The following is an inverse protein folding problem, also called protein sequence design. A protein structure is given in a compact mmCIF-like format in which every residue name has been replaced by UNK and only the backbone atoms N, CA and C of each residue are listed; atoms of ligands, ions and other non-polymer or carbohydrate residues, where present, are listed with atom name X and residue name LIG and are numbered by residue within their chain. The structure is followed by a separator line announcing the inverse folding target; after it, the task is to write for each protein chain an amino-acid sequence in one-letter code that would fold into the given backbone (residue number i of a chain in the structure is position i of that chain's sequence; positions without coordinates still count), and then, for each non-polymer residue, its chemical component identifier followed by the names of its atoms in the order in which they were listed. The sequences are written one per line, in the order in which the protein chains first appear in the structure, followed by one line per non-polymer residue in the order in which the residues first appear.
data_IF_157198951415
#
_entry.id   IF_157198951415
#
_cell.length_a   1.000
_cell.length_b   1.000
_cell.length_c   1.000
_cell.angle_alpha   90.00
_cell.angle_beta   90.00
_cell.angle_gamma   90.00
#
_symmetry.space_group_name_H-M   'P 1'
#
loop_
_entity.id
_entity.type
_entity.pdbx_description
1 polymer ?
#
# COMPACT_ATOMS: atom_id res chain seq x y z
N UNK A 1 -5.59 5.52 10.24
CA UNK A 1 -4.68 6.23 9.26
C UNK A 1 -5.12 5.87 8.19
N UNK A 2 -4.94 7.61 7.52
CA UNK A 2 -4.95 7.34 5.74
C UNK A 2 -4.14 8.49 5.57
N UNK A 3 -4.33 8.41 3.69
CA UNK A 3 -4.07 8.90 2.86
C UNK A 3 -4.67 9.55 1.52
N UNK A 4 -4.18 10.10 0.42
CA UNK A 4 -4.44 10.13 -0.88
C UNK A 4 -3.51 10.70 -1.55
N UNK A 5 -3.31 10.75 -2.77
CA UNK A 5 -2.08 11.40 -3.46
C UNK A 5 -3.61 12.59 -4.62
N UNK A 6 -2.84 13.95 -4.62
CA UNK A 6 -3.53 14.53 -4.89
C UNK A 6 -2.69 15.40 -6.45
N UNK A 7 -4.18 15.30 -7.42
CA UNK A 7 -3.83 16.35 -8.54
C UNK A 7 -3.79 17.58 -8.58
N UNK A 8 -3.06 18.39 -8.41
CA UNK A 8 -2.60 20.46 -8.42
C UNK A 8 -2.50 20.83 -9.80
N UNK A 9 -3.56 20.85 -10.14
CA UNK A 9 -3.99 22.01 -11.32
C UNK A 9 -4.14 21.00 -12.50
N UNK A 10 -3.44 21.24 -13.88
CA UNK A 10 -3.31 20.56 -14.97
C UNK A 10 -1.91 19.63 -14.73
N UNK A 11 -1.99 18.23 -14.92
CA UNK A 11 -0.81 17.35 -14.42
C UNK A 11 -0.86 16.81 -15.87
N UNK A 12 0.25 15.97 -16.44
CA UNK A 12 0.57 14.86 -17.68
C UNK A 12 -0.53 14.02 -17.44
N UNK A 13 -0.26 12.79 -18.47
CA UNK A 13 -0.75 11.78 -18.38
C UNK A 13 -0.47 10.85 -17.85
N UNK A 14 1.06 10.65 -17.29
CA UNK A 14 1.77 9.83 -16.32
C UNK A 14 1.09 9.79 -15.17
N UNK A 15 1.25 11.02 -14.42
CA UNK A 15 0.88 11.38 -13.60
C UNK A 15 -0.80 10.82 -13.37
N UNK A 16 -1.71 11.14 -14.06
CA UNK A 16 -2.87 10.19 -14.08
C UNK A 16 -2.81 9.20 -14.22
N UNK A 17 -1.96 8.79 -14.38
CA UNK A 17 -1.78 7.17 -15.04
C UNK A 17 -1.55 6.66 -13.54
N UNK A 18 -0.03 6.81 -13.06
CA UNK A 18 0.24 6.69 -12.15
C UNK A 18 -0.44 6.48 -10.94
N UNK A 19 -1.43 7.77 -10.29
CA UNK A 19 -2.16 8.21 -9.25
C UNK A 19 -3.37 7.04 -8.99
N UNK A 20 -4.06 6.91 -10.42
CA UNK A 20 -4.61 6.03 -11.06
C UNK A 20 -4.74 4.11 -10.56
N UNK A 21 -3.31 4.06 -11.48
CA UNK A 21 -2.45 2.72 -11.01
C UNK A 21 -2.34 2.11 -9.42
N UNK A 22 -1.76 3.24 -8.83
CA UNK A 22 -1.60 3.55 -7.36
C UNK A 22 -3.12 2.97 -6.45
N UNK A 23 -3.94 4.11 -6.60
CA UNK A 23 -5.26 3.83 -5.92
C UNK A 23 -6.32 2.21 -6.16
N UNK A 24 -6.08 1.66 -7.40
CA UNK A 24 -6.09 0.52 -8.19
C UNK A 24 -5.33 -0.56 -7.67
N UNK A 25 -4.29 -0.45 -7.52
CA UNK A 25 -3.34 -0.93 -6.58
C UNK A 25 -3.56 -1.47 -4.95
N UNK A 26 -3.72 -0.50 -4.46
CA UNK A 26 -4.98 -0.26 -2.80
C UNK A 26 -6.25 -1.34 -2.73
N UNK A 27 -7.36 -0.79 -3.74
CA UNK A 27 -8.48 -1.78 -4.10
C UNK A 27 -8.43 -3.31 -4.13
N UNK A 28 -7.80 -3.66 -5.16
CA UNK A 28 -7.15 -5.00 -5.40
C UNK A 28 -6.75 -5.61 -4.20
N UNK A 29 -5.89 -5.16 -3.58
CA UNK A 29 -5.74 -5.79 -2.17
C UNK A 29 -7.02 -5.86 -1.20
N UNK A 30 -7.48 -5.01 -1.19
CA UNK A 30 -8.72 -5.12 -0.23
C UNK A 30 -9.70 -5.86 -0.80
N UNK A 31 -10.06 -5.90 -1.67
CA UNK A 31 -11.58 -6.49 -2.82
C UNK A 31 -10.94 -8.24 -2.89
N UNK A 32 -9.77 -8.82 -3.22
CA UNK A 32 -9.77 -9.60 -3.42
C UNK A 32 -9.54 -10.93 -2.77
N UNK A 33 -9.10 -10.35 -1.16
CA UNK A 33 -8.71 -11.47 -0.06
C UNK A 33 -8.82 -10.84 0.79
N UNK A 34 -8.97 -9.82 1.27
CA UNK A 34 -9.31 -9.91 3.17
C UNK A 34 -10.55 -10.52 3.97
N UNK A 35 -9.98 -11.04 4.71
CA UNK A 35 -11.02 -12.31 5.24
C UNK A 35 -10.34 -12.73 6.41
N UNK A 36 -11.08 -13.37 7.10
CA UNK A 36 -10.48 -14.30 8.36
C UNK A 36 -10.19 -15.47 7.67
N UNK A 37 -8.59 -15.84 7.79
CA UNK A 37 -7.80 -17.11 7.50
C UNK A 37 -6.70 -16.77 6.32
N UNK A 38 -6.76 -15.72 5.39
CA UNK A 38 -5.86 -15.11 4.66
C UNK A 38 -4.48 -14.66 5.41
N UNK A 39 -3.32 -15.07 4.42
CA UNK A 39 -1.91 -14.90 5.17
C UNK A 39 -1.78 -13.78 4.39
N UNK A 40 -0.98 -12.60 5.50
CA UNK A 40 -0.92 -11.11 5.10
C UNK A 40 -0.18 -10.69 3.82
N UNK A 41 1.04 -11.93 4.18
CA UNK A 41 2.08 -12.25 2.50
C UNK A 41 1.52 -11.82 1.22
N UNK A 42 0.15 -12.19 1.02
CA UNK A 42 -0.60 -12.53 -0.24
C UNK A 42 -1.14 -11.23 -0.65
N UNK A 43 -1.36 -10.41 0.30
CA UNK A 43 -1.69 -9.17 -0.53
C UNK A 43 -0.68 -8.14 -1.31
N UNK A 44 0.40 -8.55 -1.05
CA UNK A 44 1.37 -8.32 -1.89
C UNK A 44 1.70 -8.27 -3.27
N UNK A 45 1.40 -9.68 -3.67
CA UNK A 45 1.11 -10.11 -4.76
C UNK A 45 -0.08 -9.69 -5.89
N UNK A 46 -1.48 -9.03 -4.97
CA UNK A 46 -2.14 -8.11 -5.74
C UNK A 46 -1.72 -6.72 -5.79
N UNK A 47 -0.97 -6.26 -5.22
CA UNK A 47 -0.56 -4.79 -5.24
C UNK A 47 0.29 -5.17 -6.47
N UNK A 48 1.57 -5.67 -6.69
CA UNK A 48 2.58 -6.14 -7.46
C UNK A 48 2.06 -6.07 -9.20
N UNK A 49 0.69 -7.18 -9.16
CA UNK A 49 -0.15 -8.06 -10.10
C UNK A 49 -0.62 -6.49 -10.84
N UNK A 50 -1.21 -5.66 -10.14
CA UNK A 50 -1.67 -3.98 -10.97
C UNK A 50 -0.78 -3.55 -11.23
N UNK A 51 0.36 -3.08 -10.38
CA UNK A 51 1.15 -1.89 -10.65
C UNK A 51 2.42 -2.44 -11.59
N UNK A 52 2.97 -3.53 -11.77
CA UNK A 52 3.61 -4.14 -12.20
C UNK A 52 3.38 -4.16 -13.52
N UNK A 53 1.67 -4.53 -14.11
CA UNK A 53 1.05 -4.88 -15.30
C UNK A 53 0.87 -3.53 -15.80
N UNK A 54 0.90 -2.44 -14.92
CA UNK A 54 0.82 -0.82 -15.34
C UNK A 54 2.06 -0.46 -15.71
N UNK A 55 3.03 -1.15 -16.10
CA UNK A 55 4.50 -0.42 -16.08
C UNK A 55 5.41 -0.10 -14.71
N UNK A 56 4.56 0.08 -13.68
CA UNK A 56 5.44 0.52 -12.35
C UNK A 56 5.54 -0.01 -11.52
N UNK A 57 6.56 0.31 -10.88
CA UNK A 57 7.01 -0.62 -9.44
C UNK A 57 6.96 -0.48 -8.23
N UNK A 58 6.60 -1.30 -7.08
CA UNK A 58 6.65 -0.86 -5.67
C UNK A 58 7.22 -1.18 -4.96
N UNK A 59 7.44 0.02 -4.35
CA UNK A 59 8.75 0.55 -3.10
C UNK A 59 8.43 -1.03 -2.00
N UNK A 60 9.37 -0.78 -1.60
CA UNK A 60 10.14 -2.29 -0.42
C UNK A 60 10.69 -1.87 0.81
N UNK A 61 10.85 -0.92 0.86
CA UNK A 61 11.46 -0.24 2.36
C UNK A 61 10.64 -0.11 3.36
N UNK A 62 9.17 0.12 2.59
CA UNK A 62 7.82 0.65 3.68
C UNK A 62 6.50 -0.50 3.35
N UNK A 63 5.68 -0.76 4.43
CA UNK A 63 4.63 -1.18 4.21
C UNK A 63 3.69 -0.57 5.22
N UNK A 64 2.29 -1.14 4.93
CA UNK A 64 1.09 -1.69 6.13
C UNK A 64 1.61 -2.26 7.27
N UNK A 65 1.15 -1.79 8.49
CA UNK A 65 1.02 -2.21 9.70
C UNK A 65 -0.36 -1.98 10.07
N UNK A 66 -0.33 -2.79 11.62
CA UNK A 66 -0.97 -2.97 12.63
C UNK A 66 -1.52 -1.50 12.55
N UNK A 67 -2.54 -0.74 13.11
CA UNK A 67 -3.19 0.66 14.16
C UNK A 67 -4.34 0.23 14.88
N UNK A 68 -3.85 1.16 16.01
CA UNK A 68 -5.32 1.21 17.33
C UNK A 68 -4.82 1.80 18.25
N UNK A 69 -4.30 1.47 19.66
CA UNK A 69 -4.05 1.94 20.53
C UNK A 69 -2.45 2.55 20.52
N UNK A 70 -1.89 1.68 19.48
CA UNK A 70 -0.46 1.92 19.10
C UNK A 70 -0.40 2.44 17.55
N UNK A 71 0.40 3.91 17.33
CA UNK A 71 0.43 4.15 15.78
C UNK A 71 0.94 3.09 14.97
N UNK A 72 1.86 2.44 15.49
CA UNK A 72 2.47 1.24 14.59
C UNK A 72 2.67 0.13 15.15
N UNK A 73 1.97 -0.71 14.73
CA UNK A 73 2.10 -2.10 15.42
C UNK A 73 2.46 -3.62 14.73
N UNK A 74 2.31 -4.45 14.79
CA UNK A 74 2.69 -5.53 14.35
C UNK A 74 0.85 -6.02 13.78
N UNK A 75 0.75 -6.56 12.45
CA UNK A 75 1.57 -7.27 11.42
C UNK A 75 2.30 -6.29 10.90
N UNK A 76 3.50 -6.69 9.82
CA UNK A 76 4.20 -5.77 8.91
C UNK A 76 3.80 -6.26 7.49
N UNK A 77 3.49 -5.36 7.17
CA UNK A 77 2.51 -5.58 5.39
C UNK A 77 2.89 -5.05 4.43
N UNK A 78 4.18 -6.34 3.98
CA UNK A 78 4.94 -5.38 2.44
C UNK A 78 3.40 -5.93 1.47
N UNK A 79 3.82 -4.49 0.15
CA UNK A 79 3.26 -4.36 -0.26
C UNK A 79 3.75 -5.48 -1.72
N UNK A 80 4.92 -5.71 -1.71
CA UNK A 80 5.65 -6.34 -2.80
C UNK A 80 5.15 -7.79 -3.04
N UNK A 81 5.47 -8.50 -3.69
CA UNK A 81 4.99 -10.30 -4.10
C UNK A 81 5.86 -11.06 -3.90
N UNK A 82 6.13 -12.31 -3.62
CA UNK A 82 6.48 -13.02 -3.01
C UNK A 82 7.86 -12.58 -1.29
N UNK A 83 7.08 -11.56 -0.21
CA UNK A 83 7.55 -10.98 0.54
C UNK A 83 7.62 -12.30 1.90
N UNK A 84 7.79 -12.26 2.69
CA UNK A 84 7.45 -12.97 4.03
C UNK A 84 6.66 -12.86 5.34
N UNK A 85 5.91 -12.09 5.02
CA UNK A 85 5.21 -11.46 6.15
C UNK A 85 4.49 -12.59 6.73
N UNK A 86 4.61 -12.45 7.84
CA UNK A 86 3.97 -13.30 9.05
C UNK A 86 2.81 -12.52 9.64
N UNK A 87 1.99 -14.03 9.92
CA UNK A 87 0.44 -13.78 10.47
C UNK A 87 -0.74 -14.05 9.03
N UNK A 88 -1.54 -14.66 9.90
CA UNK A 88 -2.76 -14.77 9.34
C UNK A 88 -4.15 -13.92 10.04
N UNK A 89 -5.25 -13.27 9.26
CA UNK A 89 -5.77 -12.20 8.89
C UNK A 89 -6.90 -13.35 10.29
N UNK A 90 -7.33 -12.58 11.66
CA UNK A 90 -8.37 -13.09 12.11
C UNK A 90 -9.44 -11.78 12.57
N UNK A 91 -10.71 -12.39 12.68
CA UNK A 91 -11.83 -11.06 13.15
C UNK A 91 -11.08 -9.99 14.25
N UNK A 92 -11.71 -8.62 13.65
CA UNK A 92 -11.00 -7.92 15.33
C UNK A 92 -9.46 -7.05 14.56
N UNK A 93 -8.82 -7.63 13.67
CA UNK A 93 -7.59 -7.28 13.40
C UNK A 93 -7.56 -6.27 12.95
N UNK A 94 -7.22 -5.10 13.37
CA UNK A 94 -7.16 -3.78 12.30
C UNK A 94 -5.58 -3.81 12.10
N UNK A 95 -5.69 -2.91 10.63
CA UNK A 95 -4.18 -2.39 9.60
C UNK A 95 -4.03 -2.10 8.82
N UNK A 96 -3.70 -1.48 8.46
CA UNK A 96 -3.49 -0.39 7.09
C UNK A 96 -2.85 -1.39 5.62
N UNK A 97 -3.24 -1.16 4.56
CA UNK A 97 -2.76 -0.90 3.41
C UNK A 97 -2.22 -0.07 2.61
N UNK A 98 -0.88 0.58 2.46
CA UNK A 98 -0.46 1.78 2.24
C UNK A 98 0.33 1.66 0.68
N UNK A 99 0.29 0.81 -0.44
CA UNK A 99 1.24 0.79 -1.31
C UNK A 99 1.48 2.30 -2.10
N UNK A 100 3.03 2.10 -2.12
CA UNK A 100 4.08 3.32 -2.60
C UNK A 100 4.25 2.69 -3.99
N UNK A 101 3.67 3.42 -5.07
CA UNK A 101 4.41 3.09 -6.46
C UNK A 101 5.00 3.85 -7.05
N UNK A 102 5.56 3.61 -7.69
CA UNK A 102 7.13 4.22 -8.84
C UNK A 102 6.92 4.36 -10.00
N UNK A 103 7.01 4.92 -10.33
CA UNK A 103 7.14 5.15 -12.05
C UNK A 103 8.62 4.63 -12.68
N UNK A 104 9.56 4.81 -11.84
CA UNK A 104 10.79 4.08 -12.40
C UNK A 104 11.24 2.93 -11.05
N UNK A 105 12.59 2.77 -10.50
CA UNK A 105 12.93 2.21 -9.53
C UNK A 105 12.05 1.80 -8.52
N UNK A 106 11.76 0.90 -8.27
CA UNK A 106 11.23 0.60 -6.36
C UNK A 106 12.44 1.13 -5.38
N UNK A 107 13.62 1.55 -5.72
CA UNK A 107 14.86 1.66 -4.67
C UNK A 107 14.48 2.95 -3.99
N UNK A 108 14.52 2.97 -3.19
CA UNK A 108 14.60 4.46 -2.35
C UNK A 108 16.24 4.51 -1.81
N UNK A 109 15.79 6.39 -1.29
CA UNK A 109 16.94 6.61 -0.37
C UNK A 109 16.59 7.81 0.66
N UNK A 110 17.37 7.77 1.68
CA UNK A 110 16.19 8.66 2.96
C UNK A 110 17.45 9.79 2.55
N UNK A 111 16.67 11.34 2.15
CA UNK A 111 17.74 12.54 2.58
C UNK A 111 18.38 12.38 4.05
N UNK A 112 19.50 13.69 4.29
CA UNK A 112 20.47 13.61 5.18
C UNK A 112 19.38 14.32 6.23
N UNK A 113 17.95 14.72 6.55
CA UNK A 113 16.90 14.98 7.40
C UNK A 113 16.31 13.62 8.21
N UNK A 114 16.53 12.38 7.80
CA UNK A 114 16.47 11.35 8.58
C UNK A 114 15.23 10.24 7.96
N UNK A 115 14.44 11.41 7.36
CA UNK A 115 12.59 11.16 7.35
C UNK A 115 12.14 11.13 5.34
N UNK A 116 12.83 12.03 5.27
CA UNK A 116 12.04 12.02 3.78
C UNK A 116 12.89 11.39 2.63
N UNK A 117 11.88 10.12 2.49
CA UNK A 117 12.31 8.73 1.46
C UNK A 117 12.11 9.51 -0.16
N UNK A 118 12.97 9.46 -1.06
CA UNK A 118 12.23 9.52 -2.30
C UNK A 118 13.11 8.59 -3.25
N UNK A 119 12.96 8.31 -4.43
CA UNK A 119 13.07 7.15 -5.71
C UNK A 119 14.20 7.59 -5.72
N UNK A 120 14.98 6.61 -6.29
CA UNK A 120 17.05 6.75 -6.82
C UNK A 120 16.93 7.41 -7.82
N UNK A 121 16.27 6.91 -8.60
CA UNK A 121 16.17 7.85 -9.84
C UNK A 121 15.46 9.25 -10.42
N UNK A 122 14.73 9.78 -9.15
CA UNK A 122 14.44 10.88 -8.66
C UNK A 122 13.05 11.37 -9.35
N UNK A 123 12.13 9.84 -10.02
CA UNK A 123 10.99 9.64 -11.07
C UNK A 123 9.50 10.17 -9.95
N UNK A 124 8.81 10.16 -10.58
CA UNK A 124 7.69 10.02 -8.92
C UNK A 124 6.97 8.93 -8.63
N UNK A 125 6.53 9.15 -7.20
CA UNK A 125 5.90 8.21 -6.38
C UNK A 125 4.61 8.67 -5.82
N UNK A 126 3.59 7.85 -6.03
CA UNK A 126 2.30 8.02 -5.19
C UNK A 126 1.84 7.04 -4.43
N UNK A 127 1.20 7.60 -3.46
CA UNK A 127 0.14 6.44 -2.57
C UNK A 127 -1.04 6.89 -2.07
N UNK A 128 -1.79 5.71 -1.81
CA UNK A 128 -2.76 5.51 -0.97
C UNK A 128 -3.00 4.96 0.14
N UNK A 129 -4.04 5.32 1.46
CA UNK A 129 -4.45 4.07 2.82
C UNK A 129 -5.23 4.09 3.03
N UNK A 130 -5.86 3.01 3.49
CA UNK A 130 -7.02 3.05 3.92
C UNK A 130 -6.73 2.17 5.35
N UNK A 131 -7.22 2.01 6.39
CA UNK A 131 -7.39 2.17 7.46
C UNK A 131 -8.30 0.56 7.35
N UNK A 132 -8.53 -0.87 7.95
CA UNK A 132 -9.03 -1.93 7.70
C UNK A 132 -9.33 -2.89 8.66
N UNK A 133 -10.51 -3.14 8.84
CA UNK A 133 -11.06 -3.59 10.35
C UNK A 133 -11.39 -5.11 9.38
N UNK A 134 -10.57 -6.14 9.57
CA UNK A 134 -11.29 -8.02 9.42
C UNK A 134 -12.41 -8.06 10.22
N UNK A 135 -13.37 -8.57 9.87
CA UNK A 135 -14.73 -9.03 9.88
C UNK A 135 -14.97 -10.32 9.95
N UNK A 136 -15.89 -11.25 10.77
CA UNK A 136 -16.17 -12.31 10.24
C UNK A 136 -16.57 -12.83 8.85
N UNK A 137 -16.42 -12.27 7.92
CA UNK A 137 -16.98 -12.63 6.82
C UNK A 137 -16.05 -11.88 5.80
N UNK A 138 -14.95 -10.98 6.04
CA UNK A 138 -14.50 -10.09 5.22
C UNK A 138 -13.44 -8.84 6.00
N UNK A 139 -14.40 -7.64 5.62
CA UNK A 139 -13.46 -6.61 6.17
C UNK A 139 -14.35 -5.43 5.98
N UNK A 140 -14.05 -4.29 6.66
CA UNK A 140 -14.62 -3.01 6.86
C UNK A 140 -13.59 -1.98 6.74
N UNK A 141 -13.77 -1.02 6.09
CA UNK A 141 -12.64 0.01 5.70
C UNK A 141 -13.45 1.83 6.59
N UNK A 142 -12.56 1.54 7.65
CA UNK A 142 -13.23 2.60 8.80
C UNK A 142 -12.40 4.20 8.16
N UNK A 143 -11.37 4.30 7.18
CA UNK A 143 -11.73 5.73 6.66
C UNK A 143 -12.27 5.73 5.31
N UNK A 144 -13.30 4.96 4.56
CA UNK A 144 -14.06 5.52 3.83
C UNK A 144 -14.53 7.19 3.67
N UNK A 145 -15.49 7.32 2.76
CA UNK A 145 -15.88 8.58 2.62
C UNK A 145 -17.28 8.58 2.58
#
# INVERSE_FOLDING_TARGET
NLNETFLVGNVDEECVHLVKATFESLAAAAAAIIRPGTMFRELGKHISAVANGEGFSVVKSYCGHGVGTHMHAIPDIPHYAKNKAVGIMKPGMIFTIEPMINVGTWRDQTWPDEWTSVTRDGLRSARFEHTLLVTETGYEILTAR
#
